data_IF_890368547221
#
_entry.id   IF_890368547221
#
_cell.length_a   1.000
_cell.length_b   1.000
_cell.length_c   1.000
_cell.angle_alpha   90.00
_cell.angle_beta   90.00
_cell.angle_gamma   90.00
#
_symmetry.space_group_name_H-M   'P 1'
#
loop_
_entity.id
_entity.type
_entity.pdbx_description
1 polymer ?
#
# COMPACT_ATOMS: atom_id res chain seq x y z
N UNK A 1 -19.88 15.72 -22.19
CA UNK A 1 -20.49 14.56 -22.15
C UNK A 1 -20.48 12.96 -22.72
N UNK A 2 -20.48 12.51 -21.94
CA UNK A 2 -20.84 10.90 -21.79
C UNK A 2 -21.37 10.38 -21.60
N UNK A 3 -22.19 9.52 -22.57
CA UNK A 3 -23.23 8.52 -22.04
C UNK A 3 -23.28 7.42 -22.34
N UNK A 4 -23.23 6.56 -21.03
CA UNK A 4 -23.30 4.89 -21.20
C UNK A 4 -23.87 4.44 -20.69
N UNK A 5 -24.66 3.15 -20.89
CA UNK A 5 -25.78 2.30 -20.43
C UNK A 5 -27.13 3.68 -19.44
N UNK A 6 -27.33 4.61 -20.64
CA UNK A 6 -28.40 5.62 -19.76
C UNK A 6 -27.82 6.18 -18.65
N UNK A 7 -26.93 6.30 -18.24
CA UNK A 7 -26.32 7.21 -17.31
C UNK A 7 -25.55 8.59 -18.01
N UNK A 8 -25.31 9.57 -17.22
CA UNK A 8 -24.68 10.28 -18.17
C UNK A 8 -23.67 11.30 -17.56
N UNK A 9 -22.60 11.49 -17.63
CA UNK A 9 -22.03 12.58 -17.31
C UNK A 9 -20.98 13.48 -17.84
N UNK A 10 -20.60 15.21 -17.04
CA UNK A 10 -20.52 16.05 -17.71
C UNK A 10 -18.88 16.38 -17.07
N UNK A 11 -17.87 16.93 -17.90
CA UNK A 11 -16.56 17.50 -17.71
C UNK A 11 -16.49 18.24 -18.58
N UNK A 12 -15.43 19.20 -18.52
CA UNK A 12 -14.72 20.40 -18.93
C UNK A 12 -13.72 20.03 -19.62
N UNK A 13 -13.35 19.71 -21.07
CA UNK A 13 -12.27 19.67 -21.61
C UNK A 13 -11.54 20.88 -21.66
N UNK A 14 -11.35 21.64 -21.47
CA UNK A 14 -10.60 22.91 -20.70
C UNK A 14 -9.86 23.21 -22.09
N UNK A 15 -10.56 23.34 -22.85
CA UNK A 15 -10.51 23.53 -24.78
C UNK A 15 -11.21 25.34 -24.59
N UNK A 16 -10.38 26.13 -25.10
CA UNK A 16 -11.26 27.63 -25.79
C UNK A 16 -10.88 27.34 -26.90
N UNK A 17 -11.99 27.93 -27.84
CA UNK A 17 -11.87 28.33 -29.42
C UNK A 17 -13.11 29.13 -29.32
N UNK A 18 -13.06 30.52 -30.25
CA UNK A 18 -14.16 31.56 -30.77
C UNK A 18 -15.42 30.64 -31.03
N UNK A 19 -16.34 31.41 -30.89
CA UNK A 19 -17.79 30.69 -31.46
C UNK A 19 -17.68 31.13 -32.89
N UNK A 20 -17.07 31.86 -33.57
CA UNK A 20 -17.15 31.54 -34.98
C UNK A 20 -16.67 30.18 -35.68
N UNK A 21 -15.59 29.65 -35.00
CA UNK A 21 -15.21 28.29 -35.37
C UNK A 21 -15.69 27.01 -34.81
N UNK A 22 -16.61 27.33 -33.85
CA UNK A 22 -17.21 26.32 -33.15
C UNK A 22 -18.79 25.59 -34.10
N UNK A 23 -18.42 24.51 -34.52
CA UNK A 23 -19.69 23.64 -34.70
C UNK A 23 -20.50 23.02 -34.29
N UNK A 24 -21.60 23.39 -33.51
CA UNK A 24 -22.93 22.90 -32.35
C UNK A 24 -23.34 21.33 -33.31
N UNK A 25 -23.35 21.65 -34.10
CA UNK A 25 -24.02 20.25 -34.74
C UNK A 25 -22.66 19.03 -34.73
N UNK A 26 -21.60 19.61 -35.32
CA UNK A 26 -20.65 18.49 -35.61
C UNK A 26 -20.08 18.06 -34.14
N UNK A 27 -20.08 19.14 -33.05
CA UNK A 27 -19.32 19.01 -32.26
C UNK A 27 -17.75 19.57 -32.17
N UNK A 28 -17.33 20.18 -32.61
CA UNK A 28 -15.95 20.22 -33.14
C UNK A 28 -15.72 21.43 -34.05
N UNK A 29 -14.54 21.81 -34.04
CA UNK A 29 -13.86 22.98 -34.66
C UNK A 29 -14.24 23.06 -35.85
N UNK A 30 -14.58 24.33 -36.83
CA UNK A 30 -14.86 24.27 -38.00
C UNK A 30 -13.35 25.05 -38.73
N UNK A 31 -13.23 24.39 -39.97
CA UNK A 31 -11.99 25.42 -40.83
C UNK A 31 -10.15 24.84 -40.62
N UNK A 32 -9.44 24.73 -41.39
CA UNK A 32 -8.08 24.48 -41.64
C UNK A 32 -7.05 25.53 -40.62
N UNK A 33 -7.64 26.37 -39.44
CA UNK A 33 -6.90 26.90 -39.16
C UNK A 33 -5.93 26.20 -37.58
N UNK A 34 -4.72 26.75 -37.59
CA UNK A 34 -3.69 25.56 -36.26
C UNK A 34 -4.84 25.73 -35.18
N UNK A 35 -5.46 26.57 -34.47
CA UNK A 35 -6.45 26.66 -33.70
C UNK A 35 -7.49 25.88 -33.78
N UNK A 36 -8.85 25.58 -35.28
CA UNK A 36 -9.21 24.53 -35.07
C UNK A 36 -8.34 22.78 -34.73
N UNK A 37 -7.44 22.72 -35.61
CA UNK A 37 -7.00 21.52 -35.53
C UNK A 37 -6.10 21.38 -34.48
N UNK A 38 -5.83 21.66 -33.70
CA UNK A 38 -5.39 21.48 -31.89
C UNK A 38 -6.30 21.57 -30.74
N UNK A 39 -7.48 22.23 -31.26
CA UNK A 39 -8.96 22.06 -30.90
C UNK A 39 -9.45 20.39 -31.33
N UNK A 40 -9.36 20.37 -32.44
CA UNK A 40 -9.43 19.07 -32.91
C UNK A 40 -9.01 17.50 -32.21
N UNK A 41 -7.83 17.93 -32.46
CA UNK A 41 -6.85 16.62 -31.98
C UNK A 41 -6.80 16.37 -30.45
N UNK A 42 -6.85 17.48 -29.94
CA UNK A 42 -7.25 17.34 -28.24
C UNK A 42 -8.43 16.74 -28.02
N UNK A 43 -9.68 16.84 -28.51
CA UNK A 43 -10.70 16.64 -28.52
C UNK A 43 -11.29 14.76 -28.97
N UNK A 44 -10.18 14.11 -29.95
CA UNK A 44 -10.05 13.19 -30.45
C UNK A 44 -8.82 12.61 -29.60
N UNK A 45 -7.96 12.90 -29.05
CA UNK A 45 -7.47 12.48 -28.01
C UNK A 45 -8.27 12.04 -26.53
N UNK A 46 -8.74 12.96 -26.24
CA UNK A 46 -10.12 12.87 -24.92
C UNK A 46 -10.89 11.68 -25.37
N UNK A 47 -11.54 11.56 -26.23
CA UNK A 47 -12.25 10.75 -26.79
C UNK A 47 -11.63 9.07 -27.19
N UNK A 48 -10.29 8.65 -27.32
CA UNK A 48 -9.68 7.55 -27.10
C UNK A 48 -9.41 7.29 -25.54
N UNK A 49 -9.11 8.56 -24.96
CA UNK A 49 -8.58 7.88 -23.51
C UNK A 49 -9.95 7.60 -23.25
N UNK A 50 -11.25 8.22 -23.11
CA UNK A 50 -12.52 7.47 -22.71
C UNK A 50 -12.86 6.42 -22.66
N UNK A 51 -12.84 5.82 -23.93
CA UNK A 51 -12.44 4.63 -24.73
C UNK A 51 -11.81 3.90 -24.15
N UNK A 52 -10.58 4.10 -23.59
CA UNK A 52 -9.71 3.23 -23.74
C UNK A 52 -9.84 3.09 -21.74
N UNK A 53 -10.39 3.65 -21.38
CA UNK A 53 -10.59 3.54 -19.92
C UNK A 53 -12.58 2.85 -19.69
N UNK A 54 -13.22 3.02 -20.90
CA UNK A 54 -14.75 2.62 -20.95
C UNK A 54 -14.12 0.79 -20.73
N UNK A 55 -13.32 0.61 -21.96
CA UNK A 55 -12.89 -0.87 -22.28
C UNK A 55 -12.34 -1.74 -20.75
N UNK A 56 -11.29 -0.70 -20.33
CA UNK A 56 -10.94 -1.21 -19.10
C UNK A 56 -11.85 -1.78 -17.99
N UNK A 57 -12.34 -0.87 -17.93
CA UNK A 57 -13.61 -1.05 -16.49
C UNK A 57 -14.66 -2.11 -17.11
N UNK A 58 -14.96 -2.16 -18.50
CA UNK A 58 -16.13 -3.48 -19.05
C UNK A 58 -15.23 -4.66 -19.04
N UNK A 59 -14.14 -4.67 -19.09
CA UNK A 59 -13.39 -5.55 -18.52
C UNK A 59 -13.49 -6.37 -17.35
N UNK A 60 -13.44 -5.56 -16.34
CA UNK A 60 -13.64 -5.58 -14.81
C UNK A 60 -15.27 -5.33 -14.03
N UNK A 61 -15.82 -4.93 -14.68
CA UNK A 61 -17.00 -4.55 -14.15
C UNK A 61 -18.27 -4.72 -14.72
N UNK A 62 -19.26 -6.18 -14.60
CA UNK A 62 -20.12 -6.38 -15.17
C UNK A 62 -21.56 -5.04 -15.75
N UNK A 63 -21.32 -4.16 -14.93
CA UNK A 63 -21.81 -3.02 -15.13
C UNK A 63 -20.98 -1.64 -14.87
N UNK A 64 -21.05 -0.50 -16.22
CA UNK A 64 -20.58 0.49 -16.39
C UNK A 64 -21.29 1.70 -16.74
N UNK A 65 -21.19 2.84 -16.07
CA UNK A 65 -21.94 3.99 -15.59
C UNK A 65 -20.80 5.41 -16.14
N UNK A 66 -21.43 6.10 -16.87
CA UNK A 66 -20.66 7.34 -17.00
C UNK A 66 -20.02 7.61 -16.30
N UNK A 67 -20.42 7.80 -15.11
CA UNK A 67 -19.17 8.18 -14.05
C UNK A 67 -18.34 7.73 -13.46
N UNK A 68 -18.74 6.25 -13.78
CA UNK A 68 -17.03 5.75 -13.47
C UNK A 68 -16.03 6.24 -14.68
N UNK A 69 -16.72 5.75 -16.16
CA UNK A 69 -15.14 6.15 -16.83
C UNK A 69 -14.92 8.18 -16.78
N UNK A 70 -16.40 9.09 -16.79
CA UNK A 70 -15.80 10.14 -16.17
C UNK A 70 -14.68 10.21 -15.05
N UNK A 71 -14.91 9.50 -13.78
CA UNK A 71 -13.93 9.61 -12.78
C UNK A 71 -12.31 8.78 -13.23
N UNK A 72 -12.38 7.60 -14.17
CA UNK A 72 -11.41 7.37 -14.56
C UNK A 72 -10.46 8.23 -15.23
N UNK A 73 -10.87 8.88 -16.26
CA UNK A 73 -10.26 9.97 -16.87
C UNK A 73 -9.76 10.81 -16.48
N UNK A 74 -10.71 11.77 -15.33
CA UNK A 74 -9.72 12.74 -14.54
C UNK A 74 -8.86 12.16 -13.40
N UNK A 75 -9.08 10.83 -12.87
CA UNK A 75 -8.47 10.85 -11.86
C UNK A 75 -8.95 10.54 -10.57
N UNK A 76 -10.89 10.65 -10.61
CA UNK A 76 -11.75 11.66 -9.71
C UNK A 76 -12.27 10.38 -9.68
N UNK A 77 -12.39 9.47 -8.28
CA UNK A 77 -12.53 8.35 -7.52
C UNK A 77 -12.11 6.32 -8.06
N UNK A 78 -11.11 6.92 -9.09
CA UNK A 78 -9.84 6.02 -8.60
C UNK A 78 -9.02 7.24 -7.53
N UNK A 79 -9.21 6.79 -6.45
CA UNK A 79 -8.48 7.61 -5.39
C UNK A 79 -7.41 6.14 -5.93
N UNK A 80 -5.96 6.65 -6.54
CA UNK A 80 -5.09 5.46 -6.45
C UNK A 80 -4.23 5.46 -5.01
N UNK A 81 -4.83 4.34 -4.57
CA UNK A 81 -4.89 3.65 -3.31
C UNK A 81 -3.45 3.98 -3.06
N UNK A 82 -3.30 5.05 -2.20
CA UNK A 82 -1.48 5.48 -1.87
C UNK A 82 -1.29 4.32 -1.15
N UNK A 83 0.43 4.31 -1.25
CA UNK A 83 1.14 3.05 -0.12
C UNK A 83 0.52 3.61 1.34
N UNK A 84 0.61 4.47 1.45
CA UNK A 84 0.57 5.21 2.97
C UNK A 84 -1.26 5.20 3.40
N UNK A 85 -2.10 5.53 2.55
CA UNK A 85 -3.19 5.87 2.91
C UNK A 85 -3.61 4.33 3.01
N UNK A 86 -3.51 3.32 1.82
CA UNK A 86 -4.12 1.99 2.03
C UNK A 86 -3.20 1.07 4.02
N UNK A 87 -1.94 1.72 4.27
CA UNK A 87 -1.39 1.19 5.26
C UNK A 87 -2.16 1.97 6.57
N UNK A 88 -2.46 3.43 6.81
CA UNK A 88 -3.23 3.43 7.75
C UNK A 88 -4.94 3.55 7.16
N UNK A 89 -5.32 2.70 6.41
CA UNK A 89 -6.75 2.18 6.67
C UNK A 89 -6.76 0.43 6.55
N UNK A 90 -5.36 -0.20 6.44
CA UNK A 90 -5.45 -1.51 7.26
C UNK A 90 -5.18 -1.36 8.99
N UNK A 91 -4.55 0.26 9.04
CA UNK A 91 -3.97 0.25 10.61
C UNK A 91 -5.38 0.83 11.34
N UNK A 92 -6.11 1.41 10.88
CA UNK A 92 -7.54 1.50 11.30
C UNK A 92 -8.31 0.28 11.09
N UNK A 93 -8.19 -0.55 10.26
CA UNK A 93 -9.19 -1.78 10.31
C UNK A 93 -8.68 -2.53 11.70
N UNK A 94 -7.25 -2.79 11.11
CA UNK A 94 -6.79 -3.45 12.72
C UNK A 94 -7.22 -3.08 14.02
N UNK A 95 -6.93 -2.04 14.28
CA UNK A 95 -7.38 -1.64 15.19
C UNK A 95 -9.12 -1.33 15.85
N UNK A 96 -9.83 -1.72 15.04
CA UNK A 96 -11.29 -1.89 15.85
C UNK A 96 -11.44 -3.56 16.18
N UNK A 97 -10.16 -4.31 15.68
CA UNK A 97 -9.89 -5.57 16.29
C UNK A 97 -9.48 -5.83 17.55
N UNK A 98 -8.65 -4.66 18.34
CA UNK A 98 -7.80 -4.77 19.47
C UNK A 98 -8.73 -4.94 20.94
N UNK A 99 -8.43 -5.99 21.18
CA UNK A 99 -9.58 -6.38 22.61
C UNK A 99 -10.63 -7.51 22.22
N UNK A 100 -10.31 -7.73 20.98
CA UNK A 100 -11.28 -8.76 20.61
C UNK A 100 -10.48 -10.10 19.92
N UNK A 101 -9.82 -10.12 19.04
CA UNK A 101 -8.89 -11.19 18.37
C UNK A 101 -7.71 -10.97 18.26
N UNK A 102 -6.98 -9.30 18.33
CA UNK A 102 -6.14 -8.91 18.11
C UNK A 102 -5.39 -8.05 19.15
N UNK A 103 -3.87 -8.37 19.50
CA UNK A 103 -3.40 -7.63 20.37
C UNK A 103 -2.74 -6.08 20.48
N UNK A 104 -2.94 -5.00 21.33
CA UNK A 104 -2.58 -3.82 21.49
C UNK A 104 -1.03 -3.92 20.31
N UNK A 105 -0.60 -4.80 21.16
CA UNK A 105 1.30 -5.03 20.83
C UNK A 105 1.67 -5.33 19.59
N UNK A 106 0.74 -6.17 18.40
CA UNK A 106 0.58 -6.45 17.36
C UNK A 106 0.41 -4.98 16.49
N UNK A 107 -0.91 -4.68 16.80
CA UNK A 107 -1.04 -2.92 16.48
C UNK A 107 -0.12 -2.11 16.47
N UNK A 108 1.07 -1.88 17.77
CA UNK A 108 2.19 -1.22 17.49
C UNK A 108 3.10 -1.01 16.65
N UNK A 109 3.31 -2.94 16.37
CA UNK A 109 4.03 -3.19 15.54
C UNK A 109 3.23 -2.88 14.04
N UNK A 110 2.52 -2.89 13.72
CA UNK A 110 2.39 -3.13 12.77
C UNK A 110 2.38 -1.25 11.58
N UNK A 111 2.00 -0.13 13.18
CA UNK A 111 1.97 1.04 12.97
C UNK A 111 3.66 1.78 13.09
N UNK A 112 4.58 0.85 13.67
CA UNK A 112 5.51 1.04 13.76
C UNK A 112 6.08 1.07 12.08
N UNK A 113 6.03 -0.40 11.50
CA UNK A 113 6.14 -0.72 9.91
C UNK A 113 5.48 0.79 9.14
N UNK A 114 4.79 0.59 9.22
CA UNK A 114 3.37 2.39 8.18
C UNK A 114 4.85 3.41 8.84
N UNK A 115 5.43 3.43 9.72
CA UNK A 115 6.09 4.90 9.93
C UNK A 115 7.47 4.74 9.29
N UNK A 116 7.88 3.51 9.29
CA UNK A 116 9.06 2.97 8.64
C UNK A 116 9.22 3.36 7.09
N UNK A 117 7.65 3.06 6.36
CA UNK A 117 7.85 2.82 4.98
C UNK A 117 7.11 4.48 4.69
N UNK A 118 6.80 4.93 5.54
CA UNK A 118 6.50 7.13 5.29
C UNK A 118 8.11 7.48 5.37
N UNK A 119 8.94 7.27 5.87
CA UNK A 119 10.60 8.10 6.22
C UNK A 119 11.04 7.17 5.32
N UNK A 120 11.09 6.24 4.51
CA UNK A 120 11.62 5.78 3.84
C UNK A 120 11.75 6.61 2.10
N UNK A 121 10.11 6.78 2.17
CA UNK A 121 9.57 7.23 0.81
C UNK A 121 10.35 8.91 1.20
N UNK A 122 10.12 9.26 2.14
CA UNK A 122 10.35 10.76 2.21
C UNK A 122 11.91 11.36 2.18
N UNK A 123 12.94 9.99 2.73
CA UNK A 123 14.14 10.31 2.56
C UNK A 123 14.33 9.53 1.34
N UNK A 124 14.03 8.42 0.17
CA UNK A 124 14.28 8.23 -0.81
C UNK A 124 13.89 8.81 -1.60
N UNK A 125 12.53 8.88 -1.82
CA UNK A 125 11.92 9.52 -3.13
C UNK A 125 11.30 11.13 -2.91
N UNK A 126 11.68 11.84 -1.36
CA UNK A 126 11.38 13.08 -1.09
C UNK A 126 10.19 13.63 -1.81
N UNK A 127 9.36 12.81 -1.20
CA UNK A 127 7.70 12.35 -1.20
C UNK A 127 6.77 12.41 0.17
N UNK A 128 5.98 12.41 0.37
CA UNK A 128 4.58 12.39 1.57
C UNK A 128 3.97 10.42 1.47
N UNK A 129 3.86 10.49 -0.26
CA UNK A 129 3.06 9.14 -0.36
C UNK A 129 3.53 9.12 -1.68
N UNK A 130 2.96 7.79 -2.48
CA UNK A 130 3.45 6.75 -3.30
C UNK A 130 2.57 6.21 -3.91
N UNK A 131 1.93 6.61 -5.37
CA UNK A 131 0.90 5.75 -5.68
C UNK A 131 1.19 4.06 -5.97
N UNK A 132 0.34 3.33 -5.33
CA UNK A 132 0.40 1.67 -5.41
C UNK A 132 1.05 1.41 -6.87
N UNK A 133 0.45 1.96 -8.14
CA UNK A 133 1.01 1.51 -9.60
C UNK A 133 2.37 1.76 -9.71
N UNK A 134 2.93 2.82 -9.20
CA UNK A 134 4.44 3.13 -9.57
C UNK A 134 5.56 2.17 -8.14
N UNK A 135 4.82 0.92 -7.53
CA UNK A 135 5.84 0.00 -6.69
C UNK A 135 6.34 -0.86 -7.99
N UNK A 136 7.73 -0.85 -7.62
CA UNK A 136 8.87 -1.88 -8.38
C UNK A 136 8.72 -3.03 -7.32
N UNK A 137 9.22 -4.18 -8.00
CA UNK A 137 9.95 -5.01 -7.03
C UNK A 137 11.10 -4.77 -6.30
N UNK A 138 11.79 -3.93 -6.72
CA UNK A 138 12.81 -2.75 -6.14
C UNK A 138 12.89 -2.24 -5.14
N UNK A 139 11.39 -2.51 -5.18
CA UNK A 139 11.28 -1.06 -3.64
C UNK A 139 11.43 -1.57 -2.60
N UNK A 140 10.74 -3.14 -2.30
CA UNK A 140 10.91 -3.57 -1.13
C UNK A 140 12.35 -4.13 -0.96
N UNK A 141 12.77 -4.22 -1.84
CA UNK A 141 14.74 -4.37 -1.48
C UNK A 141 15.46 -3.36 -1.07
N UNK A 142 15.44 -2.06 -1.45
CA UNK A 142 15.53 -0.83 -1.07
C UNK A 142 15.34 -0.38 0.02
N UNK A 143 13.92 -0.65 0.81
CA UNK A 143 13.13 -0.49 1.39
C UNK A 143 13.80 -1.80 2.95
N UNK A 144 14.00 -2.66 2.32
CA UNK A 144 15.11 -3.80 3.24
C UNK A 144 16.48 -3.15 3.97
N UNK A 145 17.45 -2.71 2.54
CA UNK A 145 18.52 -2.03 3.04
C UNK A 145 18.39 -0.77 3.91
N UNK A 146 17.22 0.15 3.11
CA UNK A 146 16.55 0.94 3.95
C UNK A 146 17.11 1.34 5.67
N UNK A 147 16.07 -0.21 6.14
CA UNK A 147 16.43 -0.80 7.25
C UNK A 147 17.66 -1.35 8.37
N UNK A 148 18.41 -1.33 7.36
CA UNK A 148 19.41 -1.95 7.68
C UNK A 148 20.09 -1.28 7.91
N UNK A 149 20.35 -0.37 6.73
CA UNK A 149 21.94 0.63 6.80
C UNK A 149 21.12 1.65 7.77
N UNK A 150 20.41 2.35 7.55
CA UNK A 150 19.59 3.52 7.88
C UNK A 150 19.34 3.68 9.50
N UNK A 151 18.77 2.57 10.03
CA UNK A 151 17.74 1.99 10.74
C UNK A 151 18.64 1.40 12.06
N UNK A 152 19.76 0.64 11.14
CA UNK A 152 20.37 -0.73 11.96
C UNK A 152 19.54 -1.87 12.85
N UNK A 153 18.56 -2.03 11.93
CA UNK A 153 17.60 -3.00 12.76
C UNK A 153 18.33 -4.43 12.43
N UNK A 154 18.12 -5.25 12.86
CA UNK A 154 18.28 -6.57 13.09
C UNK A 154 17.43 -7.13 11.83
N UNK A 155 17.85 -8.73 11.44
CA UNK A 155 17.31 -9.19 10.29
C UNK A 155 15.70 -9.59 10.43
N UNK A 156 15.38 -10.31 11.59
CA UNK A 156 13.90 -10.38 12.12
C UNK A 156 13.42 -9.17 12.07
N UNK A 157 13.80 -8.16 12.59
CA UNK A 157 12.47 -6.83 12.77
C UNK A 157 12.87 -5.95 11.34
N UNK A 158 13.42 -6.23 10.18
CA UNK A 158 13.60 -6.23 8.87
C UNK A 158 12.13 -6.73 8.35
N UNK A 159 12.70 -8.39 8.22
CA UNK A 159 11.73 -9.22 7.71
C UNK A 159 10.40 -9.39 8.42
N UNK A 160 10.12 -8.55 9.49
CA UNK A 160 8.76 -8.14 9.69
C UNK A 160 8.38 -7.26 9.69
N UNK A 161 8.87 -6.03 9.42
CA UNK A 161 8.38 -4.87 8.75
C UNK A 161 8.18 -4.92 7.24
N UNK A 162 8.87 -6.02 6.31
CA UNK A 162 8.93 -6.48 4.98
C UNK A 162 7.25 -6.96 4.66
N UNK A 163 7.28 -7.79 6.08
CA UNK A 163 5.87 -8.58 5.99
C UNK A 163 4.65 -7.73 5.84
N UNK A 164 4.77 -6.88 7.01
CA UNK A 164 3.44 -6.06 6.81
C UNK A 164 3.68 -5.19 5.84
N UNK A 165 4.47 -4.81 5.02
CA UNK A 165 4.08 -3.83 3.83
C UNK A 165 3.81 -4.89 2.33
N UNK A 166 4.45 -6.03 2.78
CA UNK A 166 4.03 -6.96 1.65
C UNK A 166 2.21 -7.75 1.73
N UNK A 167 1.90 -7.48 3.03
CA UNK A 167 0.43 -7.75 3.41
C UNK A 167 -0.10 -6.46 2.82
N UNK A 168 0.32 -5.00 2.82
CA UNK A 168 -0.66 -4.16 2.49
C UNK A 168 -0.70 -4.12 0.76
N UNK A 169 -0.01 -4.17 -0.06
CA UNK A 169 0.49 -4.58 -1.16
C UNK A 169 -0.34 -5.95 -2.43
N UNK A 170 -0.33 -7.33 -1.59
CA UNK A 170 -1.01 -8.35 -1.27
C UNK A 170 -2.55 -7.91 -1.46
N UNK A 171 -2.91 -7.06 -0.16
CA UNK A 171 -4.51 -6.71 -0.66
C UNK A 171 -4.72 -5.92 -1.40
N UNK A 172 -4.23 -4.91 -1.32
CA UNK A 172 -4.52 -4.11 -3.05
C UNK A 172 -4.47 -4.90 -4.27
N UNK A 173 -4.00 -5.93 -4.49
CA UNK A 173 -3.83 -6.54 -5.60
C UNK A 173 -5.20 -7.58 -5.47
N UNK A 174 -5.09 -8.23 -4.47
CA UNK A 174 -6.53 -8.91 -4.13
C UNK A 174 -8.17 -8.17 -4.84
N UNK A 175 -7.84 -6.97 -4.13
CA UNK A 175 -8.86 -6.10 -4.35
C UNK A 175 -9.16 -5.38 -5.45
N UNK A 176 -8.11 -6.08 -6.74
CA UNK A 176 -8.14 -5.05 -7.97
C UNK A 176 -7.41 -4.00 -8.27
N UNK A 177 -7.02 -3.01 -6.82
CA UNK A 177 -6.07 -1.76 -7.36
C UNK A 177 -4.98 -1.85 -8.12
N UNK A 178 -4.28 -2.88 -8.12
CA UNK A 178 -3.19 -2.96 -8.88
C UNK A 178 -3.59 -4.02 -9.49
N UNK A 179 -3.01 -4.49 -10.75
CA UNK A 179 -2.77 -5.01 -11.53
C UNK A 179 -1.89 -6.45 -11.41
N UNK A 180 -1.36 -6.46 -10.91
CA UNK A 180 -0.07 -7.63 -10.25
C UNK A 180 0.54 -7.37 -8.98
N UNK A 181 0.89 -8.48 -8.36
CA UNK A 181 1.73 -7.91 -7.05
C UNK A 181 3.23 -7.85 -7.36
N UNK A 182 3.88 -6.43 -6.94
CA UNK A 182 5.31 -6.47 -7.22
C UNK A 182 6.16 -6.75 -6.37
N UNK A 183 5.95 -7.38 -5.54
CA UNK A 183 6.48 -8.11 -4.39
C UNK A 183 6.60 -9.60 -4.33
N UNK A 184 5.78 -10.32 -5.11
CA UNK A 184 5.28 -11.70 -4.92
C UNK A 184 6.68 -12.45 -4.90
N UNK A 185 7.52 -12.03 -5.79
CA UNK A 185 9.08 -12.62 -5.87
C UNK A 185 9.93 -12.53 -4.84
N UNK A 186 9.65 -11.64 -4.00
CA UNK A 186 10.48 -11.01 -2.68
C UNK A 186 10.37 -11.98 -1.15
N UNK A 187 11.29 -12.53 -1.62
CA UNK A 187 11.67 -13.56 -0.13
C UNK A 187 13.09 -13.06 0.48
N UNK A 188 12.74 -13.06 1.90
CA UNK A 188 13.44 -12.64 3.06
C UNK A 188 13.31 -14.14 4.31
N UNK A 189 14.27 -14.09 4.89
CA UNK A 189 14.15 -15.18 6.08
C UNK A 189 14.42 -14.77 7.57
N UNK A 190 13.80 -14.53 8.68
CA UNK A 190 14.19 -14.15 9.65
C UNK A 190 15.11 -15.24 9.81
N UNK A 191 16.24 -14.42 9.98
CA UNK A 191 17.63 -15.01 10.78
C UNK A 191 17.30 -15.50 12.14
N UNK A 192 16.57 -16.86 12.11
CA UNK A 192 16.10 -17.39 13.78
C UNK A 192 17.41 -17.96 14.18
N UNK A 193 17.92 -17.35 15.39
CA UNK A 193 19.17 -17.82 15.91
C UNK A 193 18.31 -19.22 16.40
N UNK A 194 19.08 -19.86 16.57
CA UNK A 194 18.74 -21.29 17.97
C UNK A 194 19.12 -20.80 18.81
N UNK A 195 17.83 -20.99 20.02
CA UNK A 195 18.10 -20.71 21.34
C UNK A 195 19.34 -22.21 21.91
N UNK A 196 19.91 -21.67 22.62
CA UNK A 196 20.86 -22.29 23.34
C UNK A 196 19.87 -22.48 24.85
N UNK A 197 20.12 -23.87 24.83
CA UNK A 197 18.91 -23.93 26.26
C UNK A 197 20.31 -24.54 27.62
N UNK A 198 19.46 -24.05 28.68
CA UNK A 198 20.26 -24.56 29.85
C UNK A 198 20.65 -25.82 29.82
N UNK A 199 22.10 -26.27 30.37
CA UNK A 199 22.35 -27.80 30.25
C UNK A 199 22.16 -28.10 32.02
N UNK A 200 22.10 -29.70 32.33
CA UNK A 200 21.62 -29.84 33.87
C UNK A 200 22.57 -28.89 34.91
N UNK A 201 23.72 -28.76 34.77
CA UNK A 201 24.86 -28.09 35.54
C UNK A 201 24.53 -27.19 35.61
N UNK A 202 24.15 -25.88 34.81
CA UNK A 202 23.54 -24.58 34.79
C UNK A 202 22.18 -24.47 35.69
N UNK A 203 21.34 -25.34 35.29
CA UNK A 203 19.85 -25.54 35.87
C UNK A 203 20.30 -25.98 37.60
N UNK A 204 21.38 -26.45 37.66
CA UNK A 204 21.89 -27.07 39.61
C UNK A 204 22.46 -26.22 39.98
N UNK A 205 23.18 -25.18 39.54
CA UNK A 205 24.27 -23.59 39.49
C UNK A 205 22.53 -22.43 40.05
N UNK A 206 21.75 -22.50 39.37
CA UNK A 206 20.58 -21.54 39.32
C UNK A 206 20.03 -22.19 40.63
N UNK A 207 19.31 -23.54 40.80
CA UNK A 207 19.06 -23.80 41.88
C UNK A 207 19.93 -23.78 43.29
N UNK A 208 21.08 -23.96 43.27
CA UNK A 208 21.75 -23.52 44.31
C UNK A 208 21.82 -22.04 44.80
N UNK A 209 21.69 -21.25 43.44
CA UNK A 209 21.86 -19.60 44.13
C UNK A 209 21.36 -19.17 44.74
N UNK A 210 21.57 -18.15 46.30
CA UNK A 210 20.65 -17.93 47.15
C UNK A 210 20.67 -16.39 46.60
N UNK A 211 19.15 -16.04 46.10
CA UNK A 211 19.24 -14.60 46.00
C UNK A 211 18.12 -13.47 47.36
N UNK A 212 18.95 -12.90 47.37
CA UNK A 212 18.87 -11.87 48.76
C UNK A 212 17.05 -10.90 48.56
N UNK A 213 17.12 -10.93 47.18
CA UNK A 213 15.47 -10.78 46.80
C UNK A 213 14.54 -11.69 46.87
N UNK A 214 13.65 -11.49 47.66
CA UNK A 214 12.41 -12.64 47.62
C UNK A 214 11.86 -12.53 46.59
N UNK A 215 11.13 -11.68 45.58
CA UNK A 215 10.69 -12.21 44.06
C UNK A 215 11.86 -12.91 43.25
N UNK A 216 13.10 -12.77 43.45
CA UNK A 216 14.21 -13.46 42.42
C UNK A 216 14.27 -14.86 43.03
N UNK A 217 14.05 -14.84 44.14
CA UNK A 217 13.62 -16.62 44.58
C UNK A 217 12.61 -16.96 43.97
N UNK A 218 11.56 -16.69 44.36
CA UNK A 218 10.55 -17.06 44.01
C UNK A 218 10.50 -17.40 42.06
N UNK A 219 10.62 -16.55 41.22
CA UNK A 219 11.09 -16.67 40.14
C UNK A 219 11.99 -17.82 39.52
N UNK A 220 12.93 -17.52 40.67
CA UNK A 220 13.92 -19.14 40.38
C UNK A 220 13.35 -20.47 41.05
N UNK A 221 12.10 -20.33 41.85
CA UNK A 221 11.38 -21.94 41.91
C UNK A 221 10.31 -22.06 41.24
N UNK A 222 9.62 -21.13 40.65
CA UNK A 222 8.97 -21.47 39.95
C UNK A 222 9.57 -21.48 37.87
N UNK A 223 10.68 -20.76 37.62
CA UNK A 223 11.66 -21.54 36.79
C UNK A 223 11.66 -23.31 36.86
N UNK A 224 12.41 -23.49 37.84
CA UNK A 224 13.43 -24.56 38.36
C UNK A 224 11.70 -25.64 37.70
N UNK A 225 10.79 -24.65 39.04
CA UNK A 225 9.27 -26.59 38.55
C UNK A 225 9.04 -26.10 36.94
N UNK A 226 9.00 -25.82 36.40
CA UNK A 226 8.95 -25.47 34.86
C UNK A 226 9.92 -26.09 33.87
N UNK A 227 11.14 -26.58 34.60
CA UNK A 227 12.00 -27.27 33.91
C UNK A 227 11.68 -29.17 34.28
N UNK A 228 11.23 -29.22 35.06
CA UNK A 228 11.15 -30.80 35.73
C UNK A 228 9.28 -31.12 35.58
N UNK A 229 8.68 -30.22 35.00
CA UNK A 229 7.44 -30.37 34.59
C UNK A 229 6.83 -30.36 33.00
#
# INVERSE_FOLDING_TARGET
RVTINGTVAQFSCKQTIPKTLWDAKGNRAKGKSAEARNVNLALDNIKAQIIKHYQRISDREAYVTAEMVRNAYQGVGSEYETLIKAFDKDCANFLKRVGKDRSIGTYKVMVRARNYVAAFIKSFYRRTDMSMLELTPDFIREFAAYLTAERGLKNATIWLNCMWLKGVVMRAHYNGLIPRNPFAQFHISPNVKEREYLTEDEIKRIMAHEFDNPTLALVRDLFIFACFT
#
